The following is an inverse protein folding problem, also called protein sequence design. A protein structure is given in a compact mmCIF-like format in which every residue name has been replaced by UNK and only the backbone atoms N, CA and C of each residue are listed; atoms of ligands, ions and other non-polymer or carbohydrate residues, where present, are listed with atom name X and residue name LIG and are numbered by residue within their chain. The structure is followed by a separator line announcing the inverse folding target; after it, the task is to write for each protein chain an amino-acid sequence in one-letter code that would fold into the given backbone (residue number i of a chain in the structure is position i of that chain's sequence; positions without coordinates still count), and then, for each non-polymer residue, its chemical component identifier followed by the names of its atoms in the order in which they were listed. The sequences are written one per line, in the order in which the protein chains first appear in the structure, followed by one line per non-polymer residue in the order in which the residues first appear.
data_IF_009687767166
#
_entry.id   IF_009687767166
#
_cell.length_a   1.000
_cell.length_b   1.000
_cell.length_c   1.000
_cell.angle_alpha   90.00
_cell.angle_beta   90.00
_cell.angle_gamma   90.00
#
_symmetry.space_group_name_H-M   'P 1'
#
loop_
_entity.id
_entity.type
_entity.pdbx_description
1 polymer ?
#
# COMPACT_ATOMS: atom_id res chain seq x y z
N UNK A 1 -38.21 26.74 -44.19
CA UNK A 1 -37.76 27.40 -42.85
C UNK A 1 -38.44 26.79 -41.26
N UNK A 2 -37.22 25.65 -41.52
CA UNK A 2 -37.21 25.06 -39.78
C UNK A 2 -35.94 25.00 -39.56
N UNK A 3 -35.17 25.40 -38.86
CA UNK A 3 -33.99 25.32 -38.37
C UNK A 3 -33.66 24.38 -36.81
N UNK A 4 -32.52 23.82 -36.98
CA UNK A 4 -32.08 23.36 -35.28
C UNK A 4 -33.23 22.11 -35.06
N UNK A 5 -31.84 20.33 -35.05
CA UNK A 5 -30.35 21.07 -34.15
C UNK A 5 -29.79 19.57 -34.34
N UNK A 6 -28.82 19.04 -34.89
CA UNK A 6 -28.05 18.23 -34.58
C UNK A 6 -27.38 17.69 -32.83
N UNK A 7 -27.89 16.80 -32.31
CA UNK A 7 -27.15 16.62 -31.10
C UNK A 7 -26.70 15.22 -31.06
N UNK A 8 -25.37 15.51 -30.44
CA UNK A 8 -24.47 15.23 -30.79
C UNK A 8 -24.03 13.96 -29.44
N UNK A 9 -24.96 13.17 -29.95
CA UNK A 9 -25.08 12.30 -28.64
C UNK A 9 -23.29 11.58 -28.71
N UNK A 10 -23.15 11.95 -27.37
CA UNK A 10 -21.85 11.35 -27.41
C UNK A 10 -21.93 9.84 -26.49
N UNK A 11 -21.52 8.57 -27.71
CA UNK A 11 -21.86 7.46 -27.36
C UNK A 11 -20.50 7.21 -26.46
N UNK A 12 -21.00 6.90 -25.04
CA UNK A 12 -20.16 6.19 -24.26
C UNK A 12 -20.19 4.74 -24.51
N UNK A 13 -19.13 4.33 -25.51
CA UNK A 13 -19.19 2.31 -25.90
C UNK A 13 -18.66 2.08 -24.70
N UNK A 14 -19.52 1.78 -23.64
CA UNK A 14 -19.19 0.83 -22.28
C UNK A 14 -18.45 -0.34 -23.22
N UNK A 15 -17.35 -0.97 -23.12
CA UNK A 15 -16.74 -2.06 -23.74
C UNK A 15 -17.05 -2.86 -22.36
N UNK A 16 -17.59 -3.84 -22.82
CA UNK A 16 -18.12 -4.95 -21.86
C UNK A 16 -16.48 -5.89 -21.75
N UNK A 17 -15.13 -5.08 -21.05
CA UNK A 17 -14.24 -6.02 -20.80
C UNK A 17 -14.44 -7.22 -19.93
N UNK A 18 -14.91 -8.58 -20.17
CA UNK A 18 -14.76 -9.77 -20.00
C UNK A 18 -13.49 -9.58 -18.98
N UNK A 19 -13.71 -9.44 -17.54
CA UNK A 19 -12.71 -9.33 -16.73
C UNK A 19 -11.48 -10.87 -16.47
N UNK A 20 -11.06 -10.70 -17.59
CA UNK A 20 -9.48 -11.42 -17.23
C UNK A 20 -8.87 -10.43 -16.25
N UNK A 21 -8.90 -11.23 -14.69
CA UNK A 21 -8.27 -10.58 -13.92
C UNK A 21 -6.44 -10.93 -13.95
N UNK A 22 -5.87 -9.39 -14.20
CA UNK A 22 -4.54 -9.65 -14.26
C UNK A 22 -4.24 -9.49 -12.83
N UNK A 23 -3.66 -10.84 -12.79
CA UNK A 23 -2.65 -11.31 -11.76
C UNK A 23 -1.23 -9.97 -11.72
N UNK A 24 -1.28 -8.93 -11.21
CA UNK A 24 -0.18 -8.16 -11.28
C UNK A 24 0.41 -8.60 -9.92
N UNK A 25 1.93 -9.14 -10.35
CA UNK A 25 3.34 -9.18 -9.25
C UNK A 25 3.37 -8.69 -8.22
N UNK A 26 2.88 -8.57 -7.55
CA UNK A 26 3.12 -8.22 -5.69
C UNK A 26 3.35 -6.67 -6.35
N UNK A 27 2.88 -5.74 -7.21
CA UNK A 27 3.41 -4.75 -7.39
C UNK A 27 1.73 -3.63 -8.01
N UNK A 28 1.95 -2.58 -7.08
CA UNK A 28 0.84 -1.67 -7.66
C UNK A 28 1.01 -0.64 -8.52
N UNK A 29 0.30 -0.81 -9.32
CA UNK A 29 0.39 0.28 -10.56
C UNK A 29 -0.35 1.63 -10.39
N UNK A 30 0.17 2.53 -10.72
CA UNK A 30 -0.88 3.71 -10.86
C UNK A 30 -2.28 3.75 -11.66
N UNK A 31 -3.27 4.27 -11.02
CA UNK A 31 -4.46 4.43 -11.67
C UNK A 31 -5.30 3.12 -11.96
N UNK A 32 -4.78 1.95 -12.03
CA UNK A 32 -5.51 0.36 -11.83
C UNK A 32 -6.24 0.15 -10.89
N UNK A 33 -7.55 -0.31 -11.13
CA UNK A 33 -8.31 -1.98 -10.39
C UNK A 33 -7.35 -2.71 -9.96
N UNK A 34 -7.26 -2.94 -8.73
CA UNK A 34 -6.56 -4.02 -8.14
C UNK A 34 -7.50 -4.79 -7.71
N UNK A 35 -8.04 -6.52 -7.83
CA UNK A 35 -8.91 -6.67 -6.92
C UNK A 35 -8.31 -7.80 -5.91
N UNK A 36 -8.73 -7.02 -4.25
CA UNK A 36 -8.47 -8.16 -2.84
C UNK A 36 -8.69 -9.38 -2.94
N UNK A 37 -7.46 -10.74 -2.70
CA UNK A 37 -8.18 -12.26 -2.45
C UNK A 37 -7.84 -12.39 -1.66
N UNK A 38 -8.33 -13.71 -1.15
CA UNK A 38 -8.04 -14.31 0.48
C UNK A 38 -6.76 -14.91 -0.05
N UNK A 39 -5.80 -14.37 -0.14
CA UNK A 39 -4.36 -15.52 0.22
C UNK A 39 -4.36 -16.03 -1.52
N UNK A 40 -4.54 -15.75 -2.47
CA UNK A 40 -5.32 -16.36 -4.34
C UNK A 40 -6.31 -17.07 -3.71
N UNK A 41 -7.35 -16.66 -3.05
CA UNK A 41 -8.62 -17.33 -3.73
C UNK A 41 -9.43 -16.27 -4.59
N UNK A 42 -10.32 -16.62 -4.99
CA UNK A 42 -11.40 -15.74 -5.69
C UNK A 42 -12.24 -15.57 -5.17
N UNK A 43 -12.84 -14.67 -4.77
CA UNK A 43 -13.64 -14.43 -3.70
C UNK A 43 -15.30 -13.40 -4.46
N UNK A 44 -16.28 -14.27 -4.05
CA UNK A 44 -17.40 -13.39 -5.03
C UNK A 44 -17.92 -12.02 -4.96
N UNK A 45 -16.92 -11.22 -4.39
CA UNK A 45 -17.59 -9.68 -3.74
C UNK A 45 -15.90 -8.71 -4.12
N UNK A 46 -16.34 -8.14 -5.15
CA UNK A 46 -15.63 -7.30 -5.89
C UNK A 46 -14.84 -6.36 -4.97
N UNK A 47 -13.78 -5.81 -4.62
CA UNK A 47 -13.07 -5.17 -4.02
C UNK A 47 -11.89 -4.26 -4.96
N UNK A 48 -12.30 -2.98 -5.70
CA UNK A 48 -10.98 -2.83 -6.15
C UNK A 48 -10.65 -1.29 -5.21
N UNK A 49 -9.49 -0.97 -5.25
CA UNK A 49 -8.68 0.14 -4.63
C UNK A 49 -8.04 0.86 -5.89
N UNK A 50 -7.58 2.13 -5.42
CA UNK A 50 -6.64 3.03 -6.27
C UNK A 50 -5.87 3.92 -4.86
N UNK A 51 -4.53 4.16 -5.03
CA UNK A 51 -3.88 5.09 -4.64
C UNK A 51 -3.40 6.21 -4.95
N UNK A 52 -3.10 7.27 -4.51
CA UNK A 52 -3.04 8.77 -5.57
C UNK A 52 -2.02 9.43 -4.47
N UNK A 53 -0.80 9.82 -4.55
CA UNK A 53 0.04 10.73 -3.91
C UNK A 53 0.14 12.05 -4.65
N UNK A 54 -0.16 12.71 -3.28
CA UNK A 54 -0.36 14.32 -4.02
C UNK A 54 0.62 15.21 -2.85
N UNK A 55 0.88 16.01 -3.07
CA UNK A 55 1.69 16.84 -2.37
C UNK A 55 1.69 17.20 -0.64
N UNK A 56 0.24 17.20 -0.44
CA UNK A 56 -0.19 16.82 0.96
C UNK A 56 -0.72 16.06 1.26
N UNK A 57 -0.93 14.76 0.83
CA UNK A 57 -2.02 13.59 1.45
C UNK A 57 -1.49 12.01 0.69
N UNK A 58 -1.51 11.19 1.19
CA UNK A 58 -1.88 10.01 0.42
C UNK A 58 -3.31 9.75 0.26
N UNK A 59 -3.74 9.59 -0.32
CA UNK A 59 -5.45 9.26 -1.07
C UNK A 59 -5.49 7.83 -1.50
N UNK A 60 -6.64 7.32 -0.65
CA UNK A 60 -7.05 5.30 -0.74
C UNK A 60 -8.32 5.57 -1.42
N UNK A 61 -8.67 4.68 -2.32
CA UNK A 61 -10.24 4.86 -2.21
C UNK A 61 -10.46 3.66 -2.79
N UNK A 62 -11.71 2.93 -1.72
CA UNK A 62 -11.54 1.41 -2.03
C UNK A 62 -13.06 1.88 -3.00
N UNK A 63 -13.11 1.05 -3.94
CA UNK A 63 -14.50 0.39 -4.68
C UNK A 63 -15.25 -0.75 -3.89
N UNK A 64 -16.29 -1.01 -3.17
CA UNK A 64 -16.70 -2.11 -2.74
C UNK A 64 -18.64 -2.45 -3.52
N UNK A 65 -18.06 -3.81 -3.44
CA UNK A 65 -19.38 -3.86 -4.33
C UNK A 65 -19.96 -5.59 -3.85
N UNK A 66 -20.73 -5.74 -4.45
CA UNK A 66 -21.79 -6.81 -3.54
C UNK A 66 -23.09 -7.13 -3.63
N UNK A 67 -24.03 -7.93 -3.95
CA UNK A 67 -25.39 -8.17 -3.54
C UNK A 67 -26.10 -7.72 -2.52
N UNK A 68 -25.25 -7.40 -1.30
CA UNK A 68 -25.89 -7.43 0.08
C UNK A 68 -25.98 -5.78 0.42
N UNK A 69 -25.50 -5.16 -0.61
CA UNK A 69 -25.38 -3.60 -0.47
C UNK A 69 -27.10 -2.69 0.12
N UNK A 70 -27.98 -3.23 -0.36
CA UNK A 70 -29.30 -2.64 -0.24
C UNK A 70 -29.47 -2.84 0.65
N UNK A 71 -28.91 -3.21 2.11
CA UNK A 71 -29.21 -3.25 3.32
C UNK A 71 -28.39 -2.17 4.02
N UNK A 72 -27.05 -1.76 3.43
CA UNK A 72 -26.22 -0.82 4.18
C UNK A 72 -26.37 0.77 3.84
N UNK A 73 -27.09 0.87 2.65
CA UNK A 73 -27.52 2.26 1.75
C UNK A 73 -28.11 3.24 2.81
N UNK A 74 -29.09 2.56 4.01
CA UNK A 74 -29.80 3.33 5.15
C UNK A 74 -29.01 3.67 5.85
N UNK A 75 -27.96 2.95 6.22
CA UNK A 75 -26.88 3.47 7.59
C UNK A 75 -26.04 4.41 7.37
N UNK A 76 -26.58 5.48 8.67
CA UNK A 76 -25.50 6.80 8.17
C UNK A 76 -24.36 6.81 8.67
N UNK A 77 -23.16 7.52 7.81
CA UNK A 77 -22.37 7.61 7.86
C UNK A 77 -21.89 8.17 9.32
N UNK A 78 -21.57 8.08 10.09
CA UNK A 78 -21.26 9.00 11.18
C UNK A 78 -20.08 8.20 11.79
N UNK A 79 -19.01 9.76 11.32
CA UNK A 79 -17.85 9.21 11.92
C UNK A 79 -17.77 8.98 13.61
N UNK A 80 -17.41 7.60 14.35
CA UNK A 80 -16.59 7.54 15.34
C UNK A 80 -15.44 6.66 15.42
N UNK A 81 -14.91 7.65 16.62
CA UNK A 81 -13.09 7.63 16.33
C UNK A 81 -12.64 6.33 17.49
N UNK A 82 -11.22 5.60 16.97
CA UNK A 82 -10.94 4.87 18.82
C UNK A 82 -11.77 3.62 18.67
N UNK A 83 -12.60 3.02 17.56
CA UNK A 83 -13.58 2.01 17.86
C UNK A 83 -13.40 0.91 16.56
N UNK A 84 -13.21 -0.59 16.98
CA UNK A 84 -12.95 -1.14 15.66
C UNK A 84 -14.30 -1.07 14.99
N UNK A 85 -14.47 -1.58 13.69
CA UNK A 85 -15.65 -1.66 12.91
C UNK A 85 -15.91 -2.99 13.16
N UNK A 86 -17.49 -2.53 14.03
CA UNK A 86 -18.25 -3.90 13.75
C UNK A 86 -18.99 -4.95 12.59
N UNK A 87 -18.65 -4.18 11.30
CA UNK A 87 -19.49 -4.95 10.43
C UNK A 87 -18.45 -4.26 8.94
N UNK A 88 -19.11 -4.62 7.85
CA UNK A 88 -18.48 -4.28 6.72
C UNK A 88 -17.19 -3.42 7.02
N UNK A 89 -16.22 -3.30 6.39
CA UNK A 89 -14.89 -2.91 6.78
C UNK A 89 -14.07 -2.95 6.03
N UNK A 90 -13.23 -1.69 5.25
CA UNK A 90 -11.64 -1.91 5.08
C UNK A 90 -10.72 -1.31 5.91
N UNK A 91 -9.59 -2.19 5.82
CA UNK A 91 -8.14 -1.73 6.44
C UNK A 91 -6.89 -1.48 5.80
N UNK A 92 -6.08 -0.26 6.12
CA UNK A 92 -4.85 -0.07 5.50
C UNK A 92 -3.68 -0.59 6.38
N UNK A 93 -2.88 -1.10 5.67
CA UNK A 93 -1.54 -0.95 6.33
C UNK A 93 -0.40 -0.14 5.64
N UNK A 94 0.35 0.99 6.07
CA UNK A 94 1.42 1.25 5.68
C UNK A 94 2.94 1.15 6.29
N UNK A 95 3.89 0.43 5.84
CA UNK A 95 5.23 0.71 6.38
C UNK A 95 6.21 1.33 5.51
N UNK A 96 6.14 2.92 5.91
CA UNK A 96 6.98 3.64 5.18
C UNK A 96 8.20 3.61 5.27
N UNK A 97 9.29 3.47 4.09
CA UNK A 97 10.56 3.00 3.98
C UNK A 97 10.32 1.65 4.13
N UNK A 98 9.65 0.45 3.98
CA UNK A 98 9.66 -0.71 4.03
C UNK A 98 10.70 -1.30 5.26
N UNK A 99 10.43 -0.92 6.19
CA UNK A 99 11.36 -1.33 7.38
C UNK A 99 11.04 -2.19 8.14
N UNK A 100 10.20 -3.01 7.95
CA UNK A 100 9.25 -4.41 8.03
C UNK A 100 9.04 -4.55 9.29
N UNK A 101 9.18 -3.10 9.98
CA UNK A 101 8.29 -3.28 11.33
C UNK A 101 7.71 -2.18 12.09
N UNK A 102 8.11 -0.78 11.04
CA UNK A 102 7.63 0.43 11.66
C UNK A 102 6.29 0.79 10.73
N UNK A 103 5.07 0.11 11.07
CA UNK A 103 4.01 0.08 10.34
C UNK A 103 2.83 1.41 11.09
N UNK A 104 1.94 1.87 10.19
CA UNK A 104 0.63 1.96 10.65
C UNK A 104 -0.80 1.22 9.95
N UNK A 105 -1.64 1.40 10.35
CA UNK A 105 -3.03 0.52 10.29
C UNK A 105 -4.41 1.73 10.69
N UNK A 106 -4.28 1.36 9.37
CA UNK A 106 -5.90 2.33 9.97
C UNK A 106 -7.12 1.33 9.29
N UNK A 107 -8.26 1.65 9.88
CA UNK A 107 -9.44 0.79 9.68
C UNK A 107 -10.66 1.64 9.73
N UNK A 108 -12.04 1.68 8.72
CA UNK A 108 -12.96 2.08 8.43
C UNK A 108 -14.01 1.28 8.07
N UNK A 109 -15.01 1.17 8.97
CA UNK A 109 -16.71 0.73 8.91
C UNK A 109 -17.17 1.30 7.56
N UNK A 110 -17.89 0.76 6.82
CA UNK A 110 -19.08 1.61 5.66
C UNK A 110 -19.94 2.29 6.66
N UNK A 111 -20.35 2.19 7.80
CA UNK A 111 -20.84 3.44 8.86
C UNK A 111 -20.07 4.08 9.11
N UNK A 112 -18.88 4.36 9.09
CA UNK A 112 -17.39 5.76 9.77
C UNK A 112 -17.44 5.06 10.86
N UNK A 113 -17.33 4.17 11.28
CA UNK A 113 -16.35 3.78 12.13
C UNK A 113 -14.95 3.48 12.00
N UNK A 114 -14.17 4.39 12.93
CA UNK A 114 -13.15 4.73 12.39
C UNK A 114 -11.88 3.81 13.22
N UNK A 115 -10.76 2.91 13.50
CA UNK A 115 -9.49 2.89 14.23
C UNK A 115 -8.33 3.36 13.51
N UNK A 116 -7.53 3.63 13.98
CA UNK A 116 -5.99 3.65 13.77
C UNK A 116 -4.93 3.13 15.16
N UNK A 117 -3.95 2.76 14.75
CA UNK A 117 -3.06 2.40 15.13
C UNK A 117 -1.57 2.57 14.68
N UNK A 118 -0.60 2.67 15.40
CA UNK A 118 1.00 2.47 14.83
C UNK A 118 1.93 1.86 16.03
N UNK A 119 2.31 1.02 15.16
CA UNK A 119 3.72 0.02 15.51
C UNK A 119 2.87 -0.69 16.92
N UNK A 120 1.55 -1.39 16.75
CA UNK A 120 0.12 -1.61 17.18
C UNK A 120 -0.07 -1.07 18.35
N UNK A 121 0.38 0.24 18.92
CA UNK A 121 -0.16 1.21 19.70
C UNK A 121 -1.63 1.71 19.10
N UNK A 122 -2.69 2.06 20.12
CA UNK A 122 -3.76 1.86 19.91
C UNK A 122 -4.12 3.53 20.12
N UNK A 123 -3.19 4.22 20.72
CA UNK A 123 -3.44 5.66 21.45
C UNK A 123 -2.87 6.68 20.31
N UNK A 124 -2.33 6.28 19.26
CA UNK A 124 -1.92 7.31 18.04
C UNK A 124 -3.32 7.87 17.68
N UNK A 125 -3.55 8.86 17.06
CA UNK A 125 -4.97 9.76 16.96
C UNK A 125 -4.34 10.47 15.44
N UNK A 126 -4.27 9.67 14.88
CA UNK A 126 -4.09 10.15 13.20
C UNK A 126 -5.24 11.10 12.90
N UNK A 127 -4.48 12.19 11.75
CA UNK A 127 -5.40 12.99 11.47
C UNK A 127 -6.27 12.76 10.30
N UNK A 128 -6.07 11.44 10.24
CA UNK A 128 -7.27 11.07 8.43
C UNK A 128 -8.08 11.08 8.35
N UNK A 129 -8.70 11.39 7.10
CA UNK A 129 -10.28 11.40 7.25
C UNK A 129 -10.89 10.69 6.06
N UNK A 130 -12.36 10.30 6.16
CA UNK A 130 -12.59 9.33 5.48
C UNK A 130 -14.10 10.22 4.61
N UNK A 131 -14.25 9.57 3.35
CA UNK A 131 -16.03 10.16 3.13
C UNK A 131 -16.20 8.73 2.29
N UNK A 132 -17.64 8.78 2.48
CA UNK A 132 -18.52 7.70 1.81
C UNK A 132 -19.04 8.07 0.57
N UNK A 133 -19.18 7.51 -0.74
CA UNK A 133 -20.35 8.30 -1.60
C UNK A 133 -21.10 6.31 -1.79
N UNK A 134 -22.29 6.06 -1.81
CA UNK A 134 -23.07 5.71 -1.99
C UNK A 134 -23.12 5.05 -3.51
N UNK A 135 -23.88 3.89 -4.28
CA UNK A 135 -24.20 3.97 -5.16
C UNK A 135 -24.56 2.68 -5.85
N UNK A 136 -25.46 2.57 -6.95
CA UNK A 136 -26.43 1.32 -7.42
C UNK A 136 -25.37 -0.06 -6.89
N UNK A 137 -25.69 -0.71 -5.94
CA UNK A 137 -24.98 -2.36 -5.80
C UNK A 137 -23.56 -1.72 -4.87
N UNK A 138 -23.24 -0.54 -4.29
CA UNK A 138 -21.84 -0.67 -3.67
C UNK A 138 -21.55 0.94 -3.21
N UNK A 139 -20.53 0.98 -2.29
CA UNK A 139 -20.03 2.30 -1.81
C UNK A 139 -18.71 2.53 -2.09
N UNK A 140 -18.49 3.69 -2.13
CA UNK A 140 -16.59 4.08 -1.71
C UNK A 140 -16.64 5.00 -0.97
N UNK A 141 -15.30 4.20 -0.11
CA UNK A 141 -14.71 4.99 0.65
C UNK A 141 -13.21 5.45 0.08
N UNK A 142 -13.00 6.63 0.28
CA UNK A 142 -12.24 7.56 0.18
C UNK A 142 -11.68 7.98 1.14
N UNK A 143 -10.20 7.81 1.65
CA UNK A 143 -9.18 8.08 2.77
C UNK A 143 -7.98 8.90 2.15
N UNK A 144 -8.29 10.30 3.11
CA UNK A 144 -7.00 10.80 2.61
C UNK A 144 -5.97 10.65 4.01
N UNK A 145 -5.11 11.03 3.81
CA UNK A 145 -4.08 10.59 5.10
C UNK A 145 -3.13 11.71 4.48
N UNK A 146 -2.75 12.75 5.34
CA UNK A 146 -1.68 13.98 5.61
C UNK A 146 -1.03 13.50 5.68
N UNK A 147 0.12 14.06 5.01
CA UNK A 147 1.74 14.46 5.09
C UNK A 147 1.95 14.78 6.53
N UNK A 148 2.30 14.19 7.82
CA UNK A 148 2.63 15.48 8.70
C UNK A 148 4.00 15.23 9.24
N UNK A 149 4.35 15.57 10.85
CA UNK A 149 5.20 14.82 12.16
C UNK A 149 5.38 13.21 11.78
N UNK A 150 4.30 12.52 11.60
CA UNK A 150 3.97 11.23 11.79
C UNK A 150 4.48 10.56 10.11
N UNK A 151 3.87 10.92 9.34
CA UNK A 151 3.56 10.29 8.18
C UNK A 151 4.59 11.47 7.06
N UNK A 152 5.55 11.16 6.72
CA UNK A 152 6.38 12.24 6.01
C UNK A 152 6.35 11.79 4.20
N UNK A 153 6.45 12.83 4.00
CA UNK A 153 5.72 12.83 2.25
C UNK A 153 7.21 12.21 1.78
N UNK A 154 6.17 10.82 0.98
CA UNK A 154 7.77 10.40 -0.20
C UNK A 154 8.07 10.87 -0.81
N UNK A 155 9.29 10.79 -1.58
CA UNK A 155 10.16 11.12 -2.79
C UNK A 155 9.73 10.16 -3.99
N UNK A 156 10.17 10.48 -4.98
CA UNK A 156 10.45 9.42 -6.09
C UNK A 156 11.55 8.77 -6.17
N UNK A 157 11.12 7.18 -6.33
CA UNK A 157 12.25 6.10 -5.91
C UNK A 157 11.94 5.77 -4.16
N UNK A 158 11.03 6.17 -3.78
CA UNK A 158 10.88 5.46 -2.14
C UNK A 158 9.81 4.58 -2.59
N UNK A 159 9.99 3.73 -1.68
CA UNK A 159 9.45 2.46 -1.59
C UNK A 159 9.09 2.59 -0.39
N UNK A 160 7.09 2.00 -0.43
CA UNK A 160 6.42 1.52 1.37
C UNK A 160 6.17 0.18 1.17
N UNK A 161 6.00 -0.39 2.48
CA UNK A 161 5.66 -1.57 2.43
C UNK A 161 3.73 -0.96 2.31
N UNK A 162 3.21 -2.14 1.76
CA UNK A 162 1.45 -1.98 1.17
C UNK A 162 0.48 -3.09 1.61
N UNK A 163 -0.13 -2.79 2.56
CA UNK A 163 -1.35 -3.87 2.09
C UNK A 163 -2.87 -3.27 2.38
N UNK A 164 -3.97 -3.38 2.12
CA UNK A 164 -4.76 -3.22 1.92
C UNK A 164 -6.18 -4.05 2.22
N UNK A 165 -7.02 -4.29 3.14
CA UNK A 165 -8.11 -5.89 3.50
C UNK A 165 -9.88 -5.02 3.56
N UNK A 166 -10.27 -6.14 2.91
CA UNK A 166 -11.58 -5.86 3.12
C UNK A 166 -12.20 -6.96 4.24
N UNK A 167 -12.73 -6.36 5.40
CA UNK A 167 -13.99 -7.60 5.96
C UNK A 167 -15.09 -7.21 5.38
N UNK A 168 -15.47 -8.98 4.97
CA UNK A 168 -16.77 -8.55 4.25
C UNK A 168 -17.56 -9.09 5.29
N UNK A 169 -18.61 -8.42 5.46
CA UNK A 169 -19.59 -8.49 6.67
C UNK A 169 -21.14 -8.99 5.86
N UNK A 170 -21.94 -10.02 5.54
CA UNK A 170 -22.85 -10.10 4.38
C UNK A 170 -23.85 -10.04 5.75
N UNK A 171 -23.92 -10.18 6.92
CA UNK A 171 -25.26 -10.23 7.84
C UNK A 171 -25.33 -8.49 8.63
N UNK A 172 -24.06 -7.83 8.01
CA UNK A 172 -24.53 -6.81 9.24
C UNK A 172 -23.59 -6.52 9.71
N UNK A 173 -23.34 -7.68 10.69
CA UNK A 173 -22.52 -7.55 11.74
C UNK A 173 -21.51 -8.36 11.58
N UNK A 174 -20.28 -8.42 12.59
CA UNK A 174 -19.41 -9.21 13.28
C UNK A 174 -19.49 -10.66 13.70
N UNK A 175 -18.66 -11.42 13.22
CA UNK A 175 -17.61 -11.57 12.63
C UNK A 175 -18.09 -11.32 11.53
N UNK A 176 -16.84 -10.82 10.27
CA UNK A 176 -16.38 -11.09 8.91
C UNK A 176 -17.09 -12.68 8.30
N UNK A 177 -17.95 -12.60 7.57
CA UNK A 177 -18.22 -13.78 6.42
C UNK A 177 -17.08 -14.53 5.83
N UNK A 178 -15.93 -13.37 5.68
CA UNK A 178 -14.66 -13.58 5.06
C UNK A 178 -13.81 -12.42 4.62
N UNK A 179 -12.46 -12.91 4.25
CA UNK A 179 -11.18 -11.39 4.14
C UNK A 179 -11.14 -11.57 3.10
N UNK A 180 -10.93 -10.05 3.06
CA UNK A 180 -9.87 -10.27 1.59
C UNK A 180 -8.26 -9.20 1.64
N UNK A 181 -7.00 -9.68 0.99
CA UNK A 181 -6.13 -8.81 1.00
C UNK A 181 -5.40 -8.86 -0.55
N UNK A 182 -4.37 -7.52 -0.64
CA UNK A 182 -4.01 -7.29 -1.42
C UNK A 182 -2.65 -8.04 -1.27
N UNK A 183 -1.99 -7.52 -0.49
CA UNK A 183 -0.50 -8.59 -0.11
C UNK A 183 -1.11 -10.02 0.41
N UNK A 184 0.29 -10.97 -0.13
CA UNK A 184 -0.02 -12.63 0.52
C UNK A 184 0.21 -12.20 1.63
N UNK A 185 -0.56 -11.86 2.68
CA UNK A 185 0.21 -11.80 4.12
C UNK A 185 0.05 -13.52 4.58
N UNK A 186 -0.86 -13.99 4.26
CA UNK A 186 -1.18 -15.23 5.08
C UNK A 186 -2.32 -14.91 6.17
N UNK A 187 -2.41 -15.78 7.05
CA UNK A 187 -3.37 -15.53 8.34
C UNK A 187 -2.90 -14.40 9.03
N UNK A 188 -2.43 -13.72 9.08
CA UNK A 188 -2.12 -12.40 10.12
C UNK A 188 -2.30 -11.22 9.25
N UNK A 189 -2.36 -10.26 9.09
CA UNK A 189 -3.14 -9.21 8.01
C UNK A 189 -1.70 -8.22 8.52
N UNK A 190 -1.33 -8.28 9.51
CA UNK A 190 -0.34 -6.78 10.41
C UNK A 190 1.06 -8.08 10.43
N UNK A 191 1.27 -8.28 9.06
CA UNK A 191 2.48 -8.91 8.78
C UNK A 191 3.39 -8.30 7.72
N UNK A 192 4.51 -7.01 8.24
CA UNK A 192 4.81 -6.31 7.56
C UNK A 192 5.44 -6.35 6.60
N UNK A 193 6.58 -7.82 7.06
CA UNK A 193 7.70 -8.40 6.18
C UNK A 193 7.16 -8.86 4.44
N UNK A 194 5.44 -9.04 4.76
CA UNK A 194 4.76 -9.74 3.48
C UNK A 194 4.03 -9.36 2.98
N UNK A 195 4.11 -7.68 3.46
CA UNK A 195 3.51 -6.31 2.37
C UNK A 195 3.75 -6.08 0.74
N UNK A 196 3.23 -5.50 0.69
CA UNK A 196 3.75 -5.57 -0.98
C UNK A 196 4.51 -4.33 -1.12
N UNK A 197 4.79 -4.15 -2.38
CA UNK A 197 5.53 -2.69 -2.82
C UNK A 197 4.20 -1.53 -3.37
N UNK A 198 4.26 -0.52 -2.26
CA UNK A 198 4.07 1.05 -2.95
C UNK A 198 5.46 1.87 -3.23
N UNK A 199 5.37 1.80 -4.67
CA UNK A 199 6.67 2.59 -5.41
C UNK A 199 6.19 4.13 -5.56
N UNK A 200 6.66 4.91 -5.31
CA UNK A 200 6.48 6.85 -5.79
C UNK A 200 7.04 7.28 -6.85
N UNK A 201 6.22 7.29 -7.59
CA UNK A 201 7.16 7.79 -9.16
C UNK A 201 6.33 6.92 -10.42
N UNK A 202 6.37 7.78 -11.53
CA UNK A 202 6.43 6.51 -13.02
C UNK A 202 7.67 5.55 -12.61
N UNK A 203 7.53 4.41 -13.38
CA UNK A 203 7.98 3.61 -13.76
C UNK A 203 9.53 4.26 -13.96
N UNK A 204 9.76 5.18 -15.12
CA UNK A 204 10.99 5.53 -15.66
C UNK A 204 11.76 6.16 -14.45
N UNK A 205 10.70 7.13 -13.86
CA UNK A 205 11.16 8.20 -12.80
C UNK A 205 11.60 6.93 -11.44
N UNK A 206 10.57 6.52 -11.07
CA UNK A 206 10.87 5.84 -10.23
C UNK A 206 12.22 4.98 -9.95
N UNK A 207 12.19 3.98 -11.21
CA UNK A 207 14.44 3.46 -11.75
C UNK A 207 15.03 4.48 -11.75
N UNK A 208 15.00 5.78 -12.28
CA UNK A 208 16.25 6.29 -12.33
C UNK A 208 16.68 6.79 -10.84
N UNK A 209 15.41 7.20 -9.81
CA UNK A 209 15.69 7.70 -8.79
C UNK A 209 16.35 6.93 -7.64
N UNK A 210 15.72 5.23 -7.86
CA UNK A 210 16.06 4.58 -6.73
C UNK A 210 17.90 3.54 -7.23
N UNK A 211 17.89 4.09 -8.84
CA UNK A 211 19.55 3.72 -8.76
C UNK A 211 20.37 5.05 -8.02
N UNK A 212 20.06 6.29 -8.41
CA UNK A 212 20.62 7.27 -7.50
C UNK A 212 20.71 6.96 -6.35
N UNK A 213 20.10 6.38 -5.87
CA UNK A 213 19.54 6.34 -4.03
C UNK A 213 20.75 5.41 -3.53
N UNK A 214 20.89 4.13 -4.31
CA UNK A 214 21.27 3.15 -4.69
C UNK A 214 22.63 3.18 -4.45
N UNK A 215 23.55 3.98 -5.44
CA UNK A 215 24.34 4.60 -5.63
C UNK A 215 25.35 5.27 -4.79
N UNK A 216 24.62 5.93 -3.69
CA UNK A 216 24.70 6.75 -2.63
C UNK A 216 24.89 5.97 -1.45
N UNK A 217 24.20 4.79 -1.46
CA UNK A 217 24.24 4.21 -0.50
C UNK A 217 24.88 2.57 -0.74
N UNK A 218 26.25 2.88 -1.55
CA UNK A 218 26.81 2.06 -2.02
C UNK A 218 27.98 2.91 -1.69
N UNK A 219 28.11 4.22 -2.14
CA UNK A 219 29.25 5.35 -1.66
C UNK A 219 29.41 4.86 -0.68
N UNK A 220 28.06 4.93 0.42
CA UNK A 220 28.64 5.34 2.12
C UNK A 220 29.34 3.94 2.51
N UNK A 221 28.02 2.87 1.91
CA UNK A 221 28.97 1.14 2.73
C UNK A 221 30.87 1.34 2.19
N UNK A 222 31.13 1.71 0.59
CA UNK A 222 32.39 1.60 0.61
C UNK A 222 33.10 2.60 1.15
N UNK A 223 33.06 3.32 1.93
CA UNK A 223 33.76 4.38 2.54
C UNK A 223 33.48 3.51 3.70
N UNK A 224 32.81 3.30 4.43
CA UNK A 224 32.68 2.36 5.61
C UNK A 224 33.91 1.08 5.86
N UNK A 225 34.08 0.50 4.76
CA UNK A 225 34.56 -0.73 4.36
C UNK A 225 35.93 -0.16 4.54
N UNK A 226 36.49 0.86 3.80
CA UNK A 226 37.86 0.97 3.64
C UNK A 226 38.20 1.93 4.45
N UNK A 227 37.40 2.54 5.43
CA UNK A 227 37.46 2.74 7.00
C UNK A 227 38.53 1.84 7.89
N UNK A 228 37.33 0.67 7.58
CA UNK A 228 37.77 -0.33 8.99
C UNK A 228 38.90 -0.77 8.59
N UNK A 229 39.65 -1.09 7.11
CA UNK A 229 40.67 -1.74 6.86
C UNK A 229 39.71 -2.85 5.68
N UNK A 230 39.41 -3.14 5.40
CA UNK A 230 38.44 -4.70 5.26
C UNK A 230 38.36 -4.44 3.36
N UNK A 231 38.94 -3.45 3.03
CA UNK A 231 38.81 -3.48 1.53
C UNK A 231 39.21 -4.92 0.65
N UNK A 232 40.22 -5.52 1.03
CA UNK A 232 41.13 -6.34 0.45
C UNK A 232 39.87 -7.79 0.54
N UNK A 233 39.02 -7.76 1.80
CA UNK A 233 37.89 -8.65 1.30
C UNK A 233 36.87 -8.34 0.65
N UNK A 234 35.96 -6.91 0.92
CA UNK A 234 35.16 -6.96 -0.36
C UNK A 234 35.79 -6.38 -1.31
N UNK A 235 36.68 -6.71 -2.02
CA UNK A 235 36.86 -6.18 -3.52
C UNK A 235 36.21 -6.94 -4.40
N UNK A 236 35.47 -8.41 -4.44
CA UNK A 236 35.09 -8.54 -5.47
C UNK A 236 33.44 -8.28 -5.38
N UNK A 237 33.20 -8.05 -4.14
CA UNK A 237 31.57 -7.65 -3.72
C UNK A 237 31.51 -5.90 -4.38
N UNK A 238 32.68 -5.08 -4.28
CA UNK A 238 32.65 -3.26 -4.39
C UNK A 238 32.96 -3.64 -6.03
N UNK A 239 33.33 -4.47 -7.07
CA UNK A 239 33.36 -4.79 -8.24
C UNK A 239 32.35 -5.03 -9.01
N UNK A 240 31.40 -6.38 -8.24
CA UNK A 240 30.13 -6.38 -8.69
C UNK A 240 28.89 -5.42 -8.28
N UNK A 241 28.87 -4.55 -7.27
CA UNK A 241 27.99 -3.88 -7.70
C UNK A 241 28.71 -2.48 -7.66
N UNK A 242 29.19 -2.20 -8.72
CA UNK A 242 29.60 -1.04 -9.41
C UNK A 242 29.41 -1.62 -10.81
N UNK A 243 29.10 -2.81 -11.04
CA UNK A 243 28.21 -3.48 -12.60
C UNK A 243 27.02 -3.03 -12.10
N UNK A 244 26.40 -3.83 -10.68
CA UNK A 244 24.82 -3.87 -11.32
C UNK A 244 24.65 -3.63 -9.48
N UNK A 245 24.47 -2.31 -9.49
CA UNK A 245 23.89 -1.56 -7.95
C UNK A 245 22.02 -2.15 -7.52
N UNK A 246 22.00 -2.87 -7.26
CA UNK A 246 20.73 -2.84 -6.95
C UNK A 246 20.53 -3.10 -4.79
N UNK A 247 19.58 -3.03 -4.13
CA UNK A 247 19.39 -2.94 -3.04
C UNK A 247 20.04 -4.25 -2.30
N UNK A 248 19.72 -5.50 -2.84
CA UNK A 248 19.61 -6.97 -2.27
C UNK A 248 21.10 -6.99 -2.21
N UNK A 249 21.75 -6.40 -3.30
CA UNK A 249 23.42 -6.80 -3.19
C UNK A 249 24.19 -6.13 -2.12
N UNK A 250 23.72 -4.56 -2.03
CA UNK A 250 24.03 -3.72 -0.95
C UNK A 250 23.53 -3.69 0.24
N UNK A 251 22.64 -4.92 0.77
CA UNK A 251 22.20 -5.05 1.70
C UNK A 251 22.90 -6.50 2.24
N UNK A 252 23.39 -7.50 1.41
CA UNK A 252 24.20 -8.36 1.52
C UNK A 252 25.61 -7.99 1.87
N UNK A 253 26.43 -6.80 1.31
CA UNK A 253 27.69 -6.34 2.02
C UNK A 253 27.54 -5.71 3.22
N UNK A 254 26.42 -4.86 3.80
CA UNK A 254 25.84 -4.12 4.88
C UNK A 254 26.16 -5.91 6.33
N UNK A 255 25.78 -6.78 5.70
CA UNK A 255 25.33 -7.79 6.83
C UNK A 255 26.68 -8.72 7.06
N UNK A 256 27.35 -8.45 6.06
CA UNK A 256 28.55 -9.07 5.77
C UNK A 256 29.59 -8.34 6.53
N UNK A 257 29.59 -6.70 6.56
CA UNK A 257 30.53 -6.03 7.00
C UNK A 257 29.79 -6.17 8.52
N UNK A 258 28.65 -5.89 8.80
CA UNK A 258 27.95 -6.13 10.03
C UNK A 258 28.84 -6.81 11.02
N UNK A 259 28.90 -8.48 10.68
CA UNK A 259 29.52 -9.74 10.96
C UNK A 259 31.29 -9.16 11.30
N UNK A 260 31.68 -8.89 10.64
CA UNK A 260 32.88 -8.47 10.54
C UNK A 260 33.35 -7.41 11.45
N UNK A 261 32.32 -6.77 12.07
CA UNK A 261 32.92 -5.59 13.28
C UNK A 261 32.46 -6.31 14.41
N UNK A 262 31.57 -7.26 14.58
CA UNK A 262 31.41 -7.89 15.58
C UNK A 262 32.42 -9.06 16.01
N UNK A 263 33.09 -9.33 15.07
CA UNK A 263 34.06 -10.02 14.74
C UNK A 263 35.23 -9.65 15.36
N UNK A 264 35.78 -8.65 14.88
CA UNK A 264 36.72 -7.60 14.95
C UNK A 264 36.96 -7.26 17.06
N UNK A 265 35.73 -6.99 17.48
CA UNK A 265 35.23 -6.35 18.69
C UNK A 265 35.51 -7.65 19.92
N UNK A 266 34.89 -8.83 19.28
CA UNK A 266 34.63 -10.25 19.98
C UNK A 266 37.06 -10.64 20.44
N UNK A 267 37.89 -9.97 19.66
CA UNK A 267 39.11 -10.05 19.87
C UNK A 267 39.66 -9.44 20.81
#
# INVERSE_FOLDING_TARGET
MKKFTTLILFLFVIFAVSAQVAYTDNLWRANCITFASDNNKVIPEPTAFRVNATDKALIIEFKLEGDHWNKYQKDPFKIVNNAWPSGESVEIFLDPGRSCSKYIQLACGVSGTRFDSRFVKKTWNAKWTVTRKDFKGGVILSFRIPYDADLKKPETGDVWGFNVCRNVCKTGKSPATYYTTFAKVGTVFNTPSKFAELRFGTEKTFSVANQAKNLKQFASVEKEIRALGFSKHFAPHIAQLRKHCDETAIQIVKDELRLMKTMKECK
#
